data_IF_330530463204
#
_entry.id   IF_330530463204
#
_cell.length_a   1.000
_cell.length_b   1.000
_cell.length_c   1.000
_cell.angle_alpha   90.00
_cell.angle_beta   90.00
_cell.angle_gamma   90.00
#
_symmetry.space_group_name_H-M   'P 1'
#
loop_
_entity.id
_entity.type
_entity.pdbx_description
1 polymer ?
#
# COMPACT_ATOMS: atom_id res chain seq x y z
N UNK A 1 -28.75 -4.65 -22.20
CA UNK A 1 -27.57 -4.83 -22.79
C UNK A 1 -26.52 -5.80 -22.55
N UNK A 2 -26.29 -6.53 -23.85
CA UNK A 2 -25.52 -7.67 -23.60
C UNK A 2 -24.03 -7.23 -23.48
N UNK A 3 -22.77 -8.03 -23.17
CA UNK A 3 -21.30 -7.28 -23.46
C UNK A 3 -21.22 -7.61 -25.20
N UNK A 4 -20.42 -6.68 -25.58
CA UNK A 4 -20.25 -6.68 -26.75
C UNK A 4 -19.68 -7.89 -27.20
N UNK A 5 -19.89 -8.88 -28.03
CA UNK A 5 -19.74 -10.16 -28.90
C UNK A 5 -18.13 -9.41 -29.75
N UNK A 6 -17.28 -9.14 -28.54
CA UNK A 6 -15.98 -8.58 -28.67
C UNK A 6 -15.40 -10.00 -28.80
N UNK A 7 -14.95 -10.80 -29.95
CA UNK A 7 -14.10 -11.74 -29.90
C UNK A 7 -12.93 -11.53 -28.16
N UNK A 8 -13.41 -13.11 -27.63
CA UNK A 8 -12.93 -12.85 -26.28
C UNK A 8 -11.07 -12.39 -26.96
N UNK A 9 -10.44 -11.78 -26.59
CA UNK A 9 -9.09 -11.12 -26.88
C UNK A 9 -8.33 -12.60 -26.84
N UNK A 10 -7.26 -12.61 -27.95
CA UNK A 10 -6.55 -13.75 -27.93
C UNK A 10 -6.23 -14.46 -26.62
N UNK A 11 -6.41 -15.58 -26.07
CA UNK A 11 -5.93 -15.81 -24.78
C UNK A 11 -4.43 -16.05 -25.27
N UNK A 12 -3.83 -15.22 -25.31
CA UNK A 12 -2.31 -15.64 -25.88
C UNK A 12 -1.89 -15.67 -23.84
N UNK A 13 -1.06 -16.55 -23.91
CA UNK A 13 -0.51 -17.37 -22.88
C UNK A 13 -0.08 -15.87 -21.71
N UNK A 14 -0.38 -15.65 -20.96
CA UNK A 14 0.38 -14.44 -20.22
C UNK A 14 1.89 -15.10 -19.96
N UNK A 15 2.50 -14.00 -20.15
CA UNK A 15 4.36 -14.12 -19.91
C UNK A 15 4.20 -13.65 -18.50
N UNK A 16 5.09 -14.46 -18.19
CA UNK A 16 5.53 -14.78 -16.71
C UNK A 16 7.25 -14.79 -16.94
N UNK A 17 7.95 -13.75 -16.34
CA UNK A 17 9.39 -13.76 -16.17
C UNK A 17 9.74 -13.93 -14.91
N UNK A 18 10.56 -15.04 -14.91
CA UNK A 18 12.07 -14.69 -13.61
C UNK A 18 12.97 -14.64 -13.47
N UNK A 19 13.06 -13.76 -12.85
CA UNK A 19 14.92 -13.40 -13.13
C UNK A 19 15.10 -13.55 -11.95
N UNK A 20 16.24 -14.51 -12.03
CA UNK A 20 17.14 -14.86 -10.59
C UNK A 20 18.74 -14.74 -10.31
N UNK A 21 19.41 -13.95 -9.93
CA UNK A 21 21.08 -13.77 -9.41
C UNK A 21 21.44 -14.77 -10.14
N UNK A 22 22.54 -15.01 -10.84
CA UNK A 22 23.39 -16.06 -11.23
C UNK A 22 24.21 -16.48 -9.57
N UNK A 23 24.25 -15.73 -8.93
CA UNK A 23 24.55 -16.14 -7.17
C UNK A 23 24.00 -16.10 -6.25
N UNK A 24 22.64 -16.26 -6.30
CA UNK A 24 21.95 -16.32 -5.69
C UNK A 24 21.90 -17.06 -4.59
N UNK A 25 21.74 -16.75 -3.42
CA UNK A 25 21.38 -16.66 -2.15
C UNK A 25 20.14 -17.12 -1.03
N UNK A 26 20.12 -17.87 -0.87
CA UNK A 26 18.39 -18.68 -0.27
C UNK A 26 18.21 -17.84 0.93
N UNK A 27 16.82 -17.63 0.99
CA UNK A 27 16.31 -16.78 2.00
C UNK A 27 16.27 -15.38 1.82
N UNK A 28 16.73 -15.06 0.63
CA UNK A 28 16.51 -13.73 0.34
C UNK A 28 14.91 -13.18 -0.39
N UNK A 29 14.63 -11.88 -0.98
CA UNK A 29 13.67 -11.30 -0.62
C UNK A 29 13.05 -11.99 -2.24
N UNK A 30 11.26 -12.01 -2.11
CA UNK A 30 10.97 -12.57 -3.28
C UNK A 30 10.15 -10.50 -3.53
N UNK A 31 10.63 -9.93 -4.52
CA UNK A 31 9.37 -8.97 -5.22
C UNK A 31 8.85 -9.84 -6.39
N UNK A 32 7.21 -9.28 -6.10
CA UNK A 32 6.67 -9.82 -7.19
C UNK A 32 5.84 -8.52 -7.74
N UNK A 33 5.91 -8.17 -9.31
CA UNK A 33 5.23 -6.82 -9.90
C UNK A 33 4.27 -7.61 -10.95
N UNK A 34 3.28 -6.91 -11.53
CA UNK A 34 2.47 -6.88 -12.98
C UNK A 34 2.88 -5.76 -13.83
N UNK A 35 2.82 -6.23 -15.08
CA UNK A 35 3.34 -5.23 -16.09
C UNK A 35 2.35 -5.67 -17.35
N UNK A 36 1.83 -4.14 -17.61
CA UNK A 36 1.62 -4.15 -18.64
C UNK A 36 1.58 -4.96 -20.25
N UNK A 37 3.22 -5.69 -20.34
CA UNK A 37 3.53 -5.97 -21.04
C UNK A 37 4.50 -5.29 -22.48
N UNK A 38 5.64 -5.49 -22.84
CA UNK A 38 6.57 -4.92 -23.97
C UNK A 38 7.71 -4.05 -23.38
N UNK A 39 8.05 -3.30 -23.85
CA UNK A 39 9.12 -2.26 -23.79
C UNK A 39 9.84 -2.09 -22.56
N UNK A 40 9.10 -2.64 -21.18
CA UNK A 40 9.47 -2.32 -19.48
C UNK A 40 9.81 -3.96 -19.52
N UNK A 41 10.20 -4.90 -19.85
CA UNK A 41 10.85 -6.02 -19.73
C UNK A 41 12.47 -6.27 -19.73
N UNK A 42 12.68 -5.21 -19.12
CA UNK A 42 14.56 -5.36 -18.77
C UNK A 42 14.26 -5.74 -17.09
N UNK A 43 13.36 -6.83 -16.99
CA UNK A 43 13.89 -7.24 -15.59
C UNK A 43 15.76 -7.00 -14.78
N UNK A 44 15.53 -6.19 -13.75
CA UNK A 44 16.80 -6.25 -13.24
C UNK A 44 17.10 -6.69 -11.93
N UNK A 45 17.27 -7.85 -11.12
CA UNK A 45 17.53 -7.78 -9.76
C UNK A 45 18.75 -7.49 -9.46
N UNK A 46 18.67 -6.64 -8.21
CA UNK A 46 19.47 -5.48 -7.69
C UNK A 46 20.76 -5.91 -6.99
N UNK A 47 20.55 -7.32 -6.37
CA UNK A 47 20.86 -7.48 -5.68
C UNK A 47 20.89 -9.14 -5.59
N UNK A 48 21.90 -10.18 -5.27
CA UNK A 48 22.28 -11.53 -4.78
C UNK A 48 21.54 -12.36 -4.25
N UNK A 49 20.77 -11.57 -3.70
CA UNK A 49 19.57 -11.85 -2.71
C UNK A 49 17.45 -11.76 -2.84
N UNK A 50 17.66 -10.99 -4.45
CA UNK A 50 16.79 -10.98 -4.43
C UNK A 50 16.30 -12.00 -6.13
N UNK A 51 14.84 -12.57 -5.86
CA UNK A 51 13.68 -13.03 -7.08
C UNK A 51 12.90 -12.19 -7.48
N UNK A 52 12.84 -12.05 -8.67
CA UNK A 52 11.65 -10.89 -9.00
C UNK A 52 10.72 -11.51 -9.98
N UNK A 53 10.07 -11.93 -10.25
CA UNK A 53 8.33 -12.24 -10.61
C UNK A 53 7.65 -10.95 -11.03
N UNK A 54 8.26 -11.21 -12.76
CA UNK A 54 6.82 -10.47 -13.50
C UNK A 54 5.59 -10.85 -14.25
N UNK A 55 4.68 -10.69 -13.65
CA UNK A 55 3.82 -11.10 -14.07
C UNK A 55 3.15 -10.70 -15.35
N UNK A 56 2.43 -10.91 -16.77
CA UNK A 56 2.03 -10.25 -17.36
C UNK A 56 0.84 -9.54 -17.22
N UNK A 57 0.49 -8.81 -17.28
CA UNK A 57 -1.04 -8.43 -17.32
C UNK A 57 -1.75 -8.48 -18.39
N UNK A 58 -3.41 -8.92 -18.07
CA UNK A 58 -4.41 -9.07 -19.04
C UNK A 58 -4.60 -8.49 -19.76
N UNK A 59 -4.41 -6.81 -19.15
CA UNK A 59 -4.68 -5.89 -19.70
C UNK A 59 -3.46 -4.57 -19.45
N UNK A 60 -3.14 -4.08 -20.60
CA UNK A 60 -1.77 -3.08 -20.49
C UNK A 60 -2.50 -1.88 -19.91
N UNK A 61 -1.86 -1.43 -18.74
CA UNK A 61 -1.98 -0.37 -18.25
C UNK A 61 -3.79 -0.17 -17.17
N UNK A 62 -3.94 -1.54 -16.92
CA UNK A 62 -5.13 -1.81 -16.12
C UNK A 62 -4.68 -2.46 -15.62
N UNK A 63 -5.13 -2.44 -13.87
CA UNK A 63 -4.75 -2.72 -12.57
C UNK A 63 -5.76 -3.99 -12.69
N UNK A 64 -5.17 -5.24 -13.17
CA UNK A 64 -5.46 -6.44 -13.82
C UNK A 64 -6.04 -7.40 -12.35
N UNK A 65 -7.34 -7.55 -11.93
CA UNK A 65 -7.98 -8.04 -11.18
C UNK A 65 -9.25 -9.47 -11.78
N UNK A 66 -9.89 -8.57 -12.32
CA UNK A 66 -10.86 -9.45 -13.52
C UNK A 66 -11.45 -9.11 -14.24
N UNK A 67 -12.46 -9.83 -15.19
CA UNK A 67 -13.30 -9.79 -16.49
C UNK A 67 -14.93 -10.05 -15.77
N UNK A 68 -15.35 -9.89 -16.50
CA UNK A 68 -16.71 -10.27 -17.00
C UNK A 68 -16.97 -11.47 -17.12
N UNK A 69 -17.50 -12.29 -16.69
CA UNK A 69 -17.61 -13.49 -17.60
C UNK A 69 -18.59 -14.13 -18.49
N UNK A 70 -19.69 -12.58 -18.18
CA UNK A 70 -20.49 -12.94 -19.61
C UNK A 70 -19.79 -12.12 -21.80
N UNK A 71 -18.20 -12.10 -21.14
CA UNK A 71 -17.74 -11.47 -21.91
C UNK A 71 -17.62 -12.94 -22.90
N UNK A 72 -17.52 -12.46 -24.24
CA UNK A 72 -18.13 -13.38 -25.28
C UNK A 72 -18.58 -15.05 -25.64
N UNK A 73 -20.02 -14.36 -24.67
CA UNK A 73 -21.51 -14.95 -24.17
C UNK A 73 -22.48 -14.03 -24.61
N UNK A 74 -23.50 -14.92 -24.84
CA UNK A 74 -24.45 -13.98 -25.22
C UNK A 74 -25.63 -13.45 -23.37
N UNK A 75 -24.61 -13.63 -22.67
CA UNK A 75 -25.01 -13.26 -21.09
C UNK A 75 -25.50 -11.82 -21.25
N UNK A 76 -26.50 -11.10 -20.57
CA UNK A 76 -26.52 -9.44 -20.40
C UNK A 76 -25.41 -9.48 -19.46
N UNK A 77 -24.82 -8.04 -19.26
CA UNK A 77 -23.90 -7.64 -18.20
C UNK A 77 -24.75 -8.26 -16.74
N UNK A 78 -26.21 -7.71 -16.85
CA UNK A 78 -26.90 -8.01 -15.01
C UNK A 78 -26.91 -9.48 -14.72
N UNK A 79 -27.07 -10.44 -15.57
CA UNK A 79 -26.93 -11.37 -15.63
C UNK A 79 -25.49 -12.25 -15.79
N UNK A 80 -24.36 -11.54 -15.10
CA UNK A 80 -22.91 -11.76 -15.62
C UNK A 80 -22.41 -11.03 -14.28
N UNK A 81 -20.85 -11.99 -13.90
CA UNK A 81 -20.49 -10.76 -12.82
C UNK A 81 -19.09 -11.41 -13.22
N UNK A 82 -18.76 -10.07 -12.61
CA UNK A 82 -17.08 -9.86 -12.64
C UNK A 82 -16.19 -10.86 -11.82
N UNK A 83 -15.78 -11.78 -12.13
CA UNK A 83 -15.26 -12.66 -11.48
C UNK A 83 -13.37 -12.52 -11.40
N UNK A 84 -12.54 -12.40 -10.27
CA UNK A 84 -11.27 -12.64 -9.81
C UNK A 84 -10.44 -13.32 -10.15
N UNK A 85 -10.50 -13.56 -11.70
CA UNK A 85 -9.45 -14.83 -12.11
C UNK A 85 -8.32 -14.01 -12.11
N UNK A 86 -7.88 -13.07 -12.46
CA UNK A 86 -6.62 -12.57 -12.41
C UNK A 86 -5.76 -12.70 -11.38
N UNK A 87 -6.42 -12.25 -10.07
CA UNK A 87 -5.59 -12.79 -8.94
C UNK A 87 -5.65 -14.25 -8.72
N UNK A 88 -6.85 -15.38 -8.71
CA UNK A 88 -6.14 -15.78 -8.61
C UNK A 88 -5.31 -16.99 -9.08
N UNK A 89 -5.06 -16.46 -10.31
CA UNK A 89 -3.58 -16.90 -11.33
C UNK A 89 -2.49 -16.08 -10.53
N UNK A 90 -2.58 -14.69 -9.66
CA UNK A 90 -1.50 -14.17 -9.18
C UNK A 90 -0.71 -15.20 -8.41
N UNK A 91 -1.75 -15.31 -7.48
CA UNK A 91 -1.64 -16.58 -6.69
C UNK A 91 -1.13 -17.83 -6.50
N UNK A 92 -1.63 -18.53 -7.61
CA UNK A 92 -0.93 -19.69 -8.61
C UNK A 92 0.48 -19.63 -8.41
N UNK A 93 0.56 -18.62 -9.43
CA UNK A 93 2.25 -18.36 -9.50
C UNK A 93 3.32 -17.95 -8.62
N UNK A 94 2.31 -17.03 -7.77
CA UNK A 94 3.30 -17.04 -6.85
C UNK A 94 3.15 -17.88 -5.57
N UNK A 95 2.64 -18.79 -5.64
CA UNK A 95 2.72 -20.00 -4.71
C UNK A 95 3.82 -21.04 -5.51
N UNK A 96 3.79 -21.28 -6.99
CA UNK A 96 4.73 -21.96 -7.49
C UNK A 96 5.88 -21.20 -7.34
N UNK A 97 6.18 -19.78 -7.52
CA UNK A 97 7.42 -19.05 -7.40
C UNK A 97 7.83 -19.40 -6.02
N UNK A 98 7.61 -18.94 -4.74
CA UNK A 98 7.70 -19.75 -3.52
C UNK A 98 8.26 -21.32 -3.07
N UNK A 99 7.35 -22.00 -3.80
CA UNK A 99 7.98 -23.68 -3.80
C UNK A 99 9.14 -23.64 -4.64
N UNK A 100 9.57 -22.85 -5.45
CA UNK A 100 10.57 -23.22 -6.49
C UNK A 100 11.72 -22.55 -5.92
N UNK A 101 11.85 -20.95 -5.42
CA UNK A 101 12.56 -20.45 -4.89
C UNK A 101 12.14 -19.67 -3.41
N UNK A 102 12.82 -20.54 -2.10
CA UNK A 102 12.70 -20.70 -1.06
C UNK A 102 12.91 -19.18 -0.39
N UNK A 103 12.41 -17.83 -0.73
CA UNK A 103 12.71 -16.55 -0.73
C UNK A 103 11.92 -16.58 0.75
N UNK A 104 12.23 -15.13 1.60
CA UNK A 104 12.02 -14.76 3.00
C UNK A 104 10.46 -14.26 2.33
N UNK A 105 9.18 -14.74 3.05
CA UNK A 105 7.83 -14.78 2.84
C UNK A 105 8.00 -12.85 3.77
N UNK A 106 8.43 -12.54 4.72
CA UNK A 106 8.57 -11.17 5.04
C UNK A 106 9.20 -10.56 4.76
N UNK A 107 9.48 -10.46 3.10
CA UNK A 107 10.54 -9.80 2.39
C UNK A 107 9.50 -9.50 1.19
N UNK A 108 8.27 -10.19 1.09
CA UNK A 108 7.56 -10.61 -0.50
C UNK A 108 7.20 -8.71 -0.13
N UNK A 109 6.85 -8.58 -1.55
CA UNK A 109 6.56 -6.58 -1.91
C UNK A 109 5.99 -7.46 -3.06
N UNK A 110 4.68 -6.18 -3.07
CA UNK A 110 4.09 -5.87 -4.78
C UNK A 110 4.54 -4.94 -4.99
N UNK A 111 4.74 -5.13 -6.47
CA UNK A 111 4.15 -4.17 -7.79
C UNK A 111 3.37 -3.77 -8.36
N UNK A 112 2.43 -4.44 -8.14
CA UNK A 112 1.22 -4.66 -8.81
C UNK A 112 0.29 -3.63 -8.66
N UNK A 113 -0.80 -3.61 -9.17
CA UNK A 113 -2.09 -3.21 -8.59
C UNK A 113 -2.62 -2.55 -7.32
N UNK A 114 -2.69 -1.78 -7.04
CA UNK A 114 -2.75 -1.22 -5.62
C UNK A 114 -3.80 -1.53 -4.86
N UNK A 115 -5.01 -2.01 -5.71
CA UNK A 115 -6.41 -2.11 -4.92
C UNK A 115 -6.20 -3.97 -4.91
N UNK A 116 -5.73 -4.32 -5.39
CA UNK A 116 -4.63 -6.35 -5.34
C UNK A 116 -4.37 -6.48 -4.22
N UNK A 117 -3.12 -5.90 -4.29
CA UNK A 117 -1.92 -6.24 -3.22
C UNK A 117 -2.48 -5.77 -2.06
N UNK A 118 -2.87 -4.26 -1.78
CA UNK A 118 -3.53 -4.02 -0.72
C UNK A 118 -4.46 -4.59 0.62
N UNK A 119 -5.32 -5.13 -0.40
CA UNK A 119 -6.35 -6.06 0.23
C UNK A 119 -5.76 -7.44 0.58
N UNK A 120 -4.37 -8.03 0.28
CA UNK A 120 -3.79 -8.89 0.39
C UNK A 120 -2.61 -8.84 1.50
N UNK A 121 -2.64 -8.31 2.89
CA UNK A 121 -1.89 -8.25 4.16
C UNK A 121 -0.87 -9.34 4.54
N UNK A 122 -1.76 -10.76 3.97
CA UNK A 122 -1.36 -11.81 4.34
C UNK A 122 -0.18 -12.44 3.21
N UNK A 123 0.23 -11.66 2.25
CA UNK A 123 1.35 -11.91 1.65
C UNK A 123 2.20 -10.55 0.91
N UNK A 124 1.73 -9.61 1.30
CA UNK A 124 2.58 -8.10 0.57
C UNK A 124 3.25 -7.55 2.08
N UNK A 125 4.29 -7.78 2.58
CA UNK A 125 5.19 -6.85 3.49
C UNK A 125 5.00 -4.71 2.95
N UNK A 126 5.08 -4.96 1.71
CA UNK A 126 4.88 -3.33 1.49
C UNK A 126 4.39 -3.51 0.26
N UNK A 127 3.81 -2.00 -0.21
CA UNK A 127 3.85 -1.92 -1.64
C UNK A 127 4.30 -0.20 -2.15
N UNK A 128 5.44 -0.27 -3.09
CA UNK A 128 5.51 0.54 -3.69
C UNK A 128 5.56 1.41 -4.78
N UNK A 129 5.08 2.50 -5.14
CA UNK A 129 4.24 2.73 -6.07
C UNK A 129 4.80 3.93 -6.69
N UNK A 130 4.81 4.26 -8.09
CA UNK A 130 5.77 4.78 -8.55
C UNK A 130 7.37 4.53 -9.39
N UNK A 131 8.04 5.56 -9.49
CA UNK A 131 9.88 5.47 -10.24
C UNK A 131 10.22 5.21 -8.96
N UNK A 132 11.43 4.47 -9.07
CA UNK A 132 11.70 3.12 -9.92
C UNK A 132 10.98 1.92 -9.54
N UNK A 133 10.11 1.86 -8.24
CA UNK A 133 9.60 0.80 -7.85
C UNK A 133 8.68 0.02 -8.56
N UNK A 134 7.44 0.39 -9.10
CA UNK A 134 6.82 0.11 -9.74
C UNK A 134 5.88 0.69 -10.88
N UNK A 135 5.53 0.71 -11.94
CA UNK A 135 4.65 1.51 -12.78
C UNK A 135 3.11 2.22 -12.28
N UNK A 136 2.81 2.42 -10.81
CA UNK A 136 1.72 2.45 -10.28
C UNK A 136 1.56 4.09 -10.07
N UNK A 137 0.99 4.55 -11.38
CA UNK A 137 0.71 6.27 -11.41
C UNK A 137 -0.14 6.91 -10.10
N UNK A 138 -0.98 6.35 -9.54
CA UNK A 138 -1.96 6.45 -8.93
C UNK A 138 -2.40 5.71 -7.49
N UNK A 139 -2.64 5.74 -6.59
CA UNK A 139 -3.09 5.43 -5.50
C UNK A 139 -4.58 4.73 -5.38
N UNK A 140 -5.41 5.52 -5.62
CA UNK A 140 -7.07 5.16 -5.93
C UNK A 140 -6.86 5.30 -7.57
N UNK A 141 -8.41 4.15 -7.38
CA UNK A 141 -9.04 4.02 -8.89
C UNK A 141 -10.57 4.28 -8.83
N UNK A 142 -11.13 5.62 -8.57
CA UNK A 142 -12.26 5.81 -8.64
C UNK A 142 -12.73 5.95 -10.04
N UNK A 143 -13.58 4.92 -10.59
CA UNK A 143 -14.26 4.91 -12.30
C UNK A 143 -15.11 6.61 -12.55
N UNK A 144 -15.24 7.21 -11.55
CA UNK A 144 -15.71 8.60 -11.87
C UNK A 144 -14.76 9.33 -12.59
N UNK A 145 -13.33 9.43 -11.66
CA UNK A 145 -12.54 10.38 -12.28
C UNK A 145 -11.49 9.75 -12.88
N UNK A 146 -10.97 8.26 -12.68
CA UNK A 146 -9.87 7.44 -13.60
C UNK A 146 -10.96 6.59 -14.01
N UNK A 147 -11.70 6.59 -15.59
CA UNK A 147 -12.71 5.40 -15.70
C UNK A 147 -11.83 4.04 -16.18
N UNK A 148 -10.05 4.67 -15.63
CA UNK A 148 -9.25 3.98 -17.18
C UNK A 148 -9.50 4.18 -18.66
N UNK A 149 -8.46 3.56 -18.79
CA UNK A 149 -8.79 3.95 -20.45
C UNK A 149 -10.00 2.98 -20.57
N UNK A 150 -10.37 2.98 -21.79
CA UNK A 150 -12.05 2.84 -22.28
C UNK A 150 -11.84 0.90 -22.04
N UNK A 151 -10.34 0.10 -22.46
CA UNK A 151 -10.25 -1.23 -21.73
C UNK A 151 -11.02 -1.31 -20.21
N UNK A 152 -11.26 -0.96 -19.28
CA UNK A 152 -11.64 -1.79 -18.49
C UNK A 152 -13.03 -1.27 -18.75
N UNK A 153 -13.76 -0.43 -18.93
CA UNK A 153 -15.17 -0.75 -19.16
C UNK A 153 -15.64 -1.35 -20.04
N UNK A 154 -14.86 -1.59 -20.93
CA UNK A 154 -14.83 -3.17 -22.12
C UNK A 154 -14.62 -4.17 -21.54
N UNK A 155 -14.04 -4.62 -20.65
CA UNK A 155 -13.97 -6.01 -20.13
C UNK A 155 -14.96 -5.72 -18.79
N UNK A 156 -15.22 -5.12 -17.93
CA UNK A 156 -15.45 -5.05 -16.49
C UNK A 156 -17.51 -5.05 -17.14
N UNK A 157 -17.91 -4.42 -18.17
CA UNK A 157 -19.15 -3.74 -18.11
C UNK A 157 -19.52 -2.56 -17.67
N UNK A 158 -20.33 -1.97 -18.20
CA UNK A 158 -21.21 -0.83 -17.47
C UNK A 158 -21.40 -0.46 -15.94
N UNK A 159 -20.54 0.21 -15.06
CA UNK A 159 -20.53 0.10 -13.65
C UNK A 159 -21.95 0.23 -12.72
N UNK A 160 -22.96 0.45 -13.28
CA UNK A 160 -24.01 0.19 -12.93
C UNK A 160 -24.87 -1.21 -12.46
N UNK A 161 -24.46 -2.17 -13.78
CA UNK A 161 -25.10 -3.15 -14.22
C UNK A 161 -24.15 -4.46 -13.41
N UNK A 162 -23.00 -4.50 -13.24
CA UNK A 162 -22.06 -5.36 -13.11
C UNK A 162 -22.04 -5.53 -11.83
N UNK A 163 -22.07 -6.52 -11.16
CA UNK A 163 -21.22 -6.53 -9.65
C UNK A 163 -20.27 -7.89 -9.77
N UNK A 164 -19.77 -7.70 -8.41
CA UNK A 164 -18.41 -8.43 -7.84
C UNK A 164 -18.61 -9.59 -7.54
N UNK A 165 -17.79 -10.71 -7.16
CA UNK A 165 -18.16 -12.03 -6.86
C UNK A 165 -19.04 -11.82 -5.12
N UNK A 166 -18.64 -10.71 -4.68
CA UNK A 166 -19.61 -10.52 -3.27
C UNK A 166 -20.64 -10.10 -3.88
N UNK A 167 -21.50 -9.87 -4.97
CA UNK A 167 -22.71 -9.10 -5.22
C UNK A 167 -22.97 -7.83 -5.17
N UNK A 168 -21.79 -7.06 -4.87
CA UNK A 168 -21.53 -5.54 -4.31
C UNK A 168 -21.28 -4.69 -6.16
N UNK A 169 -21.12 -3.85 -6.20
CA UNK A 169 -20.78 -3.22 -7.36
C UNK A 169 -19.37 -3.36 -7.73
N UNK A 170 -18.80 -4.30 -9.20
CA UNK A 170 -17.90 -4.50 -10.03
C UNK A 170 -16.83 -3.52 -9.00
N UNK A 171 -17.00 -2.28 -9.71
CA UNK A 171 -16.03 -1.30 -10.00
C UNK A 171 -15.40 -0.60 -8.19
N UNK A 172 -16.52 -1.06 -7.30
CA UNK A 172 -15.90 -0.88 -5.78
C UNK A 172 -14.52 -1.32 -5.40
N UNK A 173 -14.25 -2.29 -6.37
CA UNK A 173 -12.56 -2.86 -6.23
C UNK A 173 -11.70 -2.78 -6.62
N UNK A 174 -11.76 -1.74 -7.22
CA UNK A 174 -10.79 -0.23 -7.61
C UNK A 174 -10.35 0.77 -6.62
N UNK A 175 -11.63 0.90 -6.02
CA UNK A 175 -12.11 1.83 -5.12
C UNK A 175 -11.03 1.76 -3.53
N UNK A 176 -10.01 2.14 -3.85
CA UNK A 176 -9.42 1.74 -2.63
C UNK A 176 -9.42 2.82 -1.22
N UNK A 177 -9.94 4.07 -1.45
CA UNK A 177 -10.58 4.82 -0.24
C UNK A 177 -11.73 4.47 0.00
N UNK A 178 -12.80 3.90 -0.99
CA UNK A 178 -13.95 2.84 -0.06
C UNK A 178 -13.54 1.54 0.81
N UNK A 179 -12.46 1.08 0.37
CA UNK A 179 -12.13 -0.10 0.72
C UNK A 179 -11.97 0.14 2.47
N UNK A 180 -10.74 1.16 2.69
CA UNK A 180 -10.03 1.70 3.54
C UNK A 180 -11.33 2.58 4.56
N UNK A 181 -12.16 2.74 4.03
CA UNK A 181 -13.50 3.35 4.67
C UNK A 181 -14.22 2.67 5.33
N UNK A 182 -14.79 1.81 4.73
CA UNK A 182 -14.99 0.14 4.85
C UNK A 182 -14.95 -0.94 5.82
N UNK A 183 -13.03 -0.65 5.72
CA UNK A 183 -12.45 -1.65 6.60
C UNK A 183 -11.65 -0.91 7.19
N UNK A 184 -11.18 -0.39 8.31
CA UNK A 184 -10.45 0.48 8.67
C UNK A 184 -9.63 -0.38 10.22
N UNK A 185 -10.59 -1.07 10.11
CA UNK A 185 -9.88 -2.36 11.07
C UNK A 185 -8.71 -3.83 10.47
N UNK A 186 -9.19 -3.39 8.87
CA UNK A 186 -8.55 -4.15 8.81
C UNK A 186 -6.87 -3.48 7.97
N UNK A 187 -5.67 -4.14 8.63
CA UNK A 187 -4.58 -4.29 7.92
C UNK A 187 -4.31 -4.31 6.50
N UNK A 188 -3.55 -3.69 6.03
CA UNK A 188 -3.13 -3.49 4.44
C UNK A 188 -1.48 -3.52 4.59
N UNK A 189 -0.73 -3.69 3.47
CA UNK A 189 0.05 -3.12 3.11
C UNK A 189 1.31 -1.86 3.82
N UNK A 190 2.78 -1.98 4.17
CA UNK A 190 2.92 -0.50 4.25
C UNK A 190 2.89 0.22 2.45
N UNK A 191 1.98 1.20 2.64
CA UNK A 191 2.29 1.98 1.66
C UNK A 191 3.33 3.01 1.08
N UNK A 192 4.15 2.79 0.11
CA UNK A 192 5.45 3.84 -0.06
C UNK A 192 4.81 4.35 -1.08
N UNK A 193 3.93 5.88 -1.27
CA UNK A 193 3.38 6.39 -2.52
C UNK A 193 4.04 7.46 -2.93
N UNK A 194 4.88 7.38 -4.01
CA UNK A 194 6.20 8.03 -4.42
C UNK A 194 5.76 8.90 -5.70
N UNK A 195 5.05 9.42 -5.79
CA UNK A 195 4.23 10.47 -6.67
C UNK A 195 5.48 11.27 -7.37
N UNK A 196 6.22 10.48 -8.90
CA UNK A 196 7.24 11.45 -9.71
C UNK A 196 6.90 12.43 -10.11
N UNK A 197 5.43 12.38 -10.76
CA UNK A 197 4.77 13.54 -11.55
C UNK A 197 4.30 14.64 -10.59
N UNK A 198 4.50 16.00 -11.53
CA UNK A 198 3.62 16.89 -11.06
C UNK A 198 2.23 16.86 -11.18
N UNK A 199 1.85 17.67 -10.21
CA UNK A 199 0.49 17.52 -10.32
C UNK A 199 -0.24 17.66 -11.29
N UNK A 200 -0.11 19.12 -12.02
CA UNK A 200 -0.18 19.78 -13.22
C UNK A 200 0.44 19.25 -14.41
N UNK A 201 0.98 18.68 -14.50
CA UNK A 201 1.80 17.72 -15.83
C UNK A 201 1.92 16.54 -16.04
N UNK A 202 2.63 15.89 -17.09
CA UNK A 202 2.57 14.59 -17.61
C UNK A 202 1.78 13.45 -16.71
N UNK A 203 2.21 12.86 -16.97
CA UNK A 203 1.21 11.51 -15.85
C UNK A 203 0.59 12.00 -14.95
N UNK A 204 0.73 12.75 -14.06
CA UNK A 204 0.10 13.09 -13.08
C UNK A 204 -0.91 13.94 -12.94
N UNK A 205 -1.49 14.44 -13.79
CA UNK A 205 -2.66 14.77 -14.39
C UNK A 205 -3.86 14.16 -15.37
N UNK A 206 -3.08 13.11 -15.94
CA UNK A 206 -3.66 12.10 -17.06
C UNK A 206 -4.35 10.92 -15.77
N UNK A 207 -3.58 10.37 -15.21
CA UNK A 207 -4.05 8.88 -14.44
C UNK A 207 -4.21 9.14 -12.65
N UNK A 208 -4.10 10.23 -11.59
CA UNK A 208 -3.98 10.13 -10.69
C UNK A 208 -4.46 11.37 -9.71
N UNK A 209 -3.72 12.40 -9.88
CA UNK A 209 -3.95 13.30 -8.81
C UNK A 209 -5.22 14.02 -8.12
N UNK A 210 -6.30 13.90 -9.28
CA UNK A 210 -8.03 13.85 -8.69
C UNK A 210 -8.16 12.74 -7.78
N UNK A 211 -7.35 11.89 -7.45
CA UNK A 211 -7.80 10.70 -6.21
C UNK A 211 -7.05 10.60 -5.48
N UNK A 212 -5.34 10.85 -5.69
CA UNK A 212 -4.17 10.65 -5.12
C UNK A 212 -4.18 11.21 -3.34
N UNK A 213 -4.95 12.75 -3.44
CA UNK A 213 -4.93 13.06 -2.02
C UNK A 213 -6.26 12.49 -0.99
N UNK A 214 -7.01 12.22 -2.14
CA UNK A 214 -8.28 11.55 -1.55
C UNK A 214 -7.86 9.72 -0.95
N UNK A 215 -7.41 9.15 -1.80
CA UNK A 215 -6.60 7.76 -1.48
C UNK A 215 -5.74 8.44 0.11
N UNK A 216 -4.65 8.57 0.19
CA UNK A 216 -3.84 9.79 1.20
C UNK A 216 -4.73 9.86 2.61
N UNK A 217 -5.90 10.64 2.02
CA UNK A 217 -6.74 10.82 3.32
C UNK A 217 -7.47 9.84 3.59
N UNK A 218 -7.90 8.91 2.78
CA UNK A 218 -8.06 7.58 3.17
C UNK A 218 -7.13 6.53 4.12
N UNK A 219 -6.08 6.84 3.56
CA UNK A 219 -4.75 5.84 4.71
C UNK A 219 -4.55 6.53 5.71
N UNK A 220 -4.55 8.03 6.15
CA UNK A 220 -4.26 8.40 6.97
C UNK A 220 -5.84 8.10 8.42
N UNK A 221 -7.13 8.55 7.90
CA UNK A 221 -8.18 8.56 8.41
C UNK A 221 -8.25 7.07 8.59
N UNK A 222 -8.14 5.91 8.18
CA UNK A 222 -8.05 4.68 8.37
C UNK A 222 -6.83 4.41 9.21
N UNK A 223 -6.08 5.15 9.25
CA UNK A 223 -4.69 4.77 10.47
C UNK A 223 -3.96 3.82 9.64
N UNK A 224 -3.72 3.51 8.33
CA UNK A 224 -2.56 2.56 7.95
C UNK A 224 -1.46 3.74 7.72
N UNK A 225 -0.55 2.38 8.04
CA UNK A 225 0.98 2.31 7.66
C UNK A 225 1.45 2.82 6.22
N UNK A 226 1.74 4.38 6.19
CA UNK A 226 2.16 5.04 4.81
C UNK A 226 3.18 5.73 4.86
N UNK A 227 3.82 6.23 3.57
CA UNK A 227 4.62 7.32 3.50
C UNK A 227 4.47 7.80 1.90
N UNK A 228 4.50 8.96 1.70
CA UNK A 228 3.58 9.39 0.11
C UNK A 228 4.98 10.63 0.06
N UNK A 229 5.43 10.70 -1.51
CA UNK A 229 5.92 12.20 -1.83
C UNK A 229 5.70 12.82 -3.35
N UNK A 230 5.54 13.29 -4.06
CA UNK A 230 4.92 14.43 -4.88
C UNK A 230 5.90 15.40 -5.44
N UNK A 231 5.49 15.53 -6.91
CA UNK A 231 5.76 16.91 -7.18
C UNK A 231 7.66 16.58 -7.38
N UNK A 232 8.40 15.43 -7.98
CA UNK A 232 9.65 15.17 -7.52
C UNK A 232 10.18 15.26 -5.93
N UNK A 233 9.43 15.70 -5.10
CA UNK A 233 10.21 14.74 -3.50
C UNK A 233 10.51 13.75 -3.70
N UNK A 234 11.41 13.16 -3.35
CA UNK A 234 12.11 12.19 -2.67
C UNK A 234 11.74 11.98 -1.12
N UNK A 235 11.92 10.03 -1.36
CA UNK A 235 12.11 10.06 0.50
C UNK A 235 13.92 10.05 0.91
N UNK A 236 14.06 10.71 1.76
CA UNK A 236 15.60 10.29 2.44
C UNK A 236 15.82 9.00 2.25
N UNK A 237 16.86 8.86 1.85
CA UNK A 237 17.41 7.60 1.65
C UNK A 237 17.86 6.64 2.88
N UNK A 238 17.68 7.20 3.72
CA UNK A 238 17.23 6.49 5.66
C UNK A 238 16.20 5.84 5.19
N UNK A 239 15.22 6.42 4.75
CA UNK A 239 13.71 5.84 5.03
C UNK A 239 13.73 4.96 3.72
N UNK A 240 13.98 5.29 2.55
CA UNK A 240 13.87 4.48 1.31
C UNK A 240 14.66 2.88 1.88
N UNK A 241 16.01 3.10 2.07
CA UNK A 241 16.90 1.92 2.68
C UNK A 241 16.29 0.86 3.91
N UNK A 242 15.64 1.89 4.81
CA UNK A 242 14.67 0.97 5.46
C UNK A 242 13.46 0.28 5.21
N UNK A 243 12.82 1.02 4.24
CA UNK A 243 11.58 0.52 3.53
C UNK A 243 12.03 -0.78 3.04
N UNK A 244 13.10 -1.07 2.37
CA UNK A 244 13.68 -1.81 1.56
C UNK A 244 13.94 -3.16 2.01
N UNK A 245 14.12 -2.97 3.42
CA UNK A 245 14.70 -3.87 4.46
C UNK A 245 13.20 -4.67 5.47
N UNK A 246 12.55 -4.13 5.45
CA UNK A 246 11.16 -4.32 6.10
C UNK A 246 10.59 -5.24 6.40
N UNK A 247 10.47 -5.95 7.43
CA UNK A 247 10.17 -7.31 8.02
C UNK A 247 8.74 -7.26 7.81
N UNK A 248 7.70 -7.90 7.22
CA UNK A 248 6.57 -7.97 7.44
C UNK A 248 5.77 -8.46 8.63
N UNK A 249 6.08 -9.87 9.13
CA UNK A 249 5.81 -10.28 10.09
C UNK A 249 5.98 -9.59 11.41
N UNK A 250 6.41 -8.49 11.72
CA UNK A 250 6.24 -7.47 12.77
C UNK A 250 5.51 -6.35 12.55
N UNK A 251 4.94 -5.84 13.42
CA UNK A 251 4.12 -4.97 13.98
C UNK A 251 4.76 -3.24 13.37
N UNK A 252 3.96 -2.87 13.43
CA UNK A 252 4.31 -1.68 12.11
C UNK A 252 3.63 -0.31 12.92
N UNK A 253 4.27 0.68 12.96
CA UNK A 253 3.34 2.10 13.53
C UNK A 253 2.49 2.71 12.09
N UNK A 254 1.34 3.02 12.30
CA UNK A 254 1.02 3.96 11.44
C UNK A 254 1.06 5.66 11.82
N UNK A 255 1.60 6.73 11.21
CA UNK A 255 2.26 7.67 11.36
C UNK A 255 0.96 8.81 10.75
N UNK A 256 0.35 9.70 11.44
CA UNK A 256 -0.78 10.14 10.63
C UNK A 256 -0.54 11.94 11.18
N UNK A 257 -0.98 12.61 10.53
CA UNK A 257 -1.12 14.03 10.86
C UNK A 257 0.13 14.47 11.45
N UNK A 258 1.43 14.39 10.63
CA UNK A 258 2.95 14.36 11.10
C UNK A 258 2.70 16.40 10.92
N UNK A 259 3.46 17.02 12.12
CA UNK A 259 3.35 18.61 11.84
C UNK A 259 4.72 19.00 11.02
N UNK A 260 5.24 17.92 10.13
CA UNK A 260 6.17 18.13 8.74
C UNK A 260 5.62 17.92 7.43
N UNK A 261 4.29 17.45 7.56
CA UNK A 261 3.12 16.86 6.44
C UNK A 261 3.10 18.34 5.79
N UNK A 262 3.23 18.15 4.13
CA UNK A 262 2.80 19.08 3.03
C UNK A 262 1.51 18.56 3.12
N UNK A 263 0.99 19.82 2.31
CA UNK A 263 -0.57 19.60 2.26
C UNK A 263 -0.87 18.86 0.67
N UNK A 264 -1.34 18.09 0.44
CA UNK A 264 -1.39 17.19 -1.08
C UNK A 264 -3.05 18.06 -1.73
N UNK A 265 -3.60 19.01 -0.91
CA UNK A 265 -4.81 19.18 -1.52
C UNK A 265 -6.02 18.54 -1.52
N UNK A 266 -6.82 18.68 -2.55
CA UNK A 266 -8.11 17.50 -2.52
C UNK A 266 -8.35 17.15 -4.02
N UNK A 267 -7.18 17.47 -4.79
CA UNK A 267 -7.14 16.19 -6.09
C UNK A 267 -7.53 17.56 -7.29
N UNK A 268 -7.85 18.69 -6.65
CA UNK A 268 -7.41 19.96 -7.58
C UNK A 268 -6.21 20.62 -8.02
N UNK A 269 -5.54 20.29 -9.28
CA UNK A 269 -4.02 20.83 -9.35
C UNK A 269 -3.98 22.19 -8.86
N UNK A 270 -4.74 23.35 -8.32
CA UNK A 270 -4.41 23.92 -8.11
C UNK A 270 -4.73 23.92 -6.37
N UNK A 271 -5.35 23.24 -5.92
CA UNK A 271 -4.88 23.51 -4.20
C UNK A 271 -3.77 22.58 -3.55
N UNK A 272 -3.53 22.69 -2.46
CA UNK A 272 -2.58 22.54 -1.80
C UNK A 272 -1.28 22.52 -2.59
N UNK A 273 -0.14 21.98 -2.34
CA UNK A 273 1.32 22.18 -2.30
C UNK A 273 1.83 21.56 -3.61
N UNK A 274 2.46 22.20 -4.60
CA UNK A 274 2.83 21.78 -5.70
C UNK A 274 4.05 20.20 -5.63
N UNK A 275 4.93 20.55 -4.43
CA UNK A 275 5.29 19.46 -4.19
C UNK A 275 5.30 18.89 -2.82
N UNK A 276 5.57 18.01 -2.47
CA UNK A 276 5.72 17.35 -0.82
C UNK A 276 5.66 16.18 -0.27
N UNK A 277 5.43 16.12 0.71
CA UNK A 277 5.65 14.64 1.44
C UNK A 277 4.53 14.80 2.67
N UNK A 278 4.19 13.27 2.84
CA UNK A 278 3.65 12.81 3.97
C UNK A 278 4.54 11.50 4.93
N UNK A 279 5.01 11.91 6.22
CA UNK A 279 5.32 10.87 7.02
C UNK A 279 7.27 10.88 6.63
N UNK A 280 7.28 11.20 4.91
CA UNK A 280 8.75 10.53 4.68
C UNK A 280 9.87 11.08 5.88
N UNK A 281 9.92 11.58 7.19
CA UNK A 281 11.04 12.00 7.59
C UNK A 281 11.04 10.73 9.36
N UNK A 282 9.85 10.18 8.94
CA UNK A 282 9.80 9.49 10.16
C UNK A 282 10.02 7.86 9.89
N UNK A 283 10.28 7.26 11.13
CA UNK A 283 11.11 5.85 10.61
C UNK A 283 10.87 5.06 12.56
N UNK A 284 10.86 4.17 11.98
CA UNK A 284 10.92 3.10 13.19
C UNK A 284 12.10 2.01 13.15
N UNK A 285 12.68 0.96 14.51
CA UNK A 285 13.51 0.15 14.53
C UNK A 285 12.22 -1.03 14.75
N UNK A 286 12.39 -2.13 13.80
CA UNK A 286 11.74 -3.21 13.52
C UNK A 286 12.10 -4.10 14.49
N UNK A 287 13.43 -4.17 14.92
CA UNK A 287 14.37 -4.69 15.74
C UNK A 287 13.86 -5.10 17.30
N UNK A 288 13.34 -3.90 18.19
CA UNK A 288 12.80 -3.53 19.41
C UNK A 288 11.58 -3.51 19.52
N UNK A 289 10.83 -3.97 18.82
CA UNK A 289 9.32 -4.18 19.07
C UNK A 289 8.47 -5.30 19.60
N UNK A 290 7.82 -4.68 20.65
CA UNK A 290 7.17 -5.49 21.46
C UNK A 290 5.53 -5.70 21.37
N UNK A 291 4.71 -7.20 20.98
CA UNK A 291 3.81 -7.05 20.81
C UNK A 291 2.95 -8.37 21.53
N UNK A 292 2.64 -8.17 23.06
CA UNK A 292 1.87 -9.30 23.63
C UNK A 292 0.20 -8.78 23.56
N UNK A 293 -0.39 -9.29 24.46
CA UNK A 293 -1.43 -9.15 24.27
C UNK A 293 -1.79 -8.25 25.07
N UNK A 294 -0.99 -7.56 26.41
CA UNK A 294 -1.48 -6.42 27.50
C UNK A 294 -0.25 -5.25 26.89
N UNK A 295 0.52 -5.14 26.07
CA UNK A 295 1.73 -4.43 25.81
C UNK A 295 1.95 -4.03 24.00
N UNK A 296 1.96 -2.97 23.67
CA UNK A 296 2.59 -3.08 22.49
C UNK A 296 4.30 -1.71 23.08
N UNK A 297 5.25 -2.22 22.14
CA UNK A 297 6.21 -0.90 22.23
C UNK A 297 7.14 -0.41 21.11
N UNK A 298 7.41 0.26 20.88
CA UNK A 298 8.50 0.37 19.30
C UNK A 298 9.41 1.53 19.78
N UNK A 299 10.45 1.82 19.50
CA UNK A 299 11.29 3.41 19.02
C UNK A 299 10.84 3.91 17.38
N UNK A 300 10.63 4.90 17.63
CA UNK A 300 10.52 5.61 16.42
C UNK A 300 11.33 6.73 16.41
N UNK A 301 11.41 7.53 15.37
CA UNK A 301 12.74 9.01 14.99
C UNK A 301 12.57 9.05 14.07
N UNK A 302 12.85 10.62 13.65
CA UNK A 302 12.91 11.49 12.85
C UNK A 302 14.61 11.23 12.10
N UNK A 303 14.47 10.71 10.70
CA UNK A 303 15.93 10.28 10.43
C UNK A 303 16.91 12.00 10.24
N UNK A 304 17.77 11.81 10.07
CA UNK A 304 19.06 12.83 10.24
C UNK A 304 19.25 14.07 9.37
N UNK A 305 18.69 13.78 8.04
CA UNK A 305 18.06 14.33 7.01
C UNK A 305 16.64 15.43 7.17
N UNK A 306 16.04 14.66 8.21
CA UNK A 306 14.92 15.69 8.32
C UNK A 306 15.40 17.75 8.95
N UNK A 307 14.33 18.17 8.37
CA UNK A 307 15.05 19.93 8.34
C UNK A 307 14.51 19.59 9.96
N UNK A 308 13.69 19.50 10.65
CA UNK A 308 13.57 19.84 12.43
C UNK A 308 14.16 18.56 13.00
N UNK A 309 14.43 19.19 13.97
CA UNK A 309 15.08 18.13 15.47
C UNK A 309 14.03 17.46 16.29
N UNK A 310 12.62 18.08 15.93
CA UNK A 310 11.51 17.33 16.13
C UNK A 310 10.20 17.10 15.67
N UNK A 311 9.14 16.38 15.46
CA UNK A 311 7.87 16.88 15.08
C UNK A 311 6.06 16.17 16.05
N UNK A 312 5.55 17.10 15.80
CA UNK A 312 4.40 16.44 16.54
C UNK A 312 3.36 15.22 15.59
N UNK A 313 3.16 14.10 16.12
CA UNK A 313 2.66 12.83 15.24
C UNK A 313 1.56 12.38 16.09
N UNK A 314 0.86 11.93 14.96
CA UNK A 314 -0.39 10.74 15.80
C UNK A 314 0.22 9.13 15.46
N UNK A 315 0.30 8.36 16.64
CA UNK A 315 0.70 6.80 16.11
C UNK A 315 -0.39 5.77 16.59
N UNK A 316 -0.29 4.57 15.43
CA UNK A 316 -1.37 3.91 16.09
C UNK A 316 -1.10 2.10 15.67
N UNK A 317 -0.56 1.50 16.43
CA UNK A 317 -0.01 0.39 16.70
C UNK A 317 -0.73 -0.38 15.23
N UNK A 318 0.09 -1.16 14.17
CA UNK A 318 -0.96 -1.88 13.39
C UNK A 318 -0.06 -3.21 12.58
N UNK A 319 -0.82 -3.82 12.58
CA UNK A 319 0.15 -5.54 12.01
C UNK A 319 0.33 -6.12 13.15
N UNK A 320 -0.20 -5.83 14.70
CA UNK A 320 -0.22 -6.50 15.80
C UNK A 320 -1.04 -7.69 15.77
N UNK A 321 0.45 -8.48 16.21
CA UNK A 321 -0.51 -10.41 16.13
C UNK A 321 -0.71 -10.75 17.77
N UNK A 322 -0.25 -9.79 18.70
CA UNK A 322 -0.89 -10.51 19.70
C UNK A 322 -1.64 -9.16 20.73
N UNK A 323 -1.00 -7.94 20.28
CA UNK A 323 -2.13 -6.79 20.86
C UNK A 323 -3.11 -6.47 19.82
N UNK A 324 -4.06 -6.58 20.61
CA UNK A 324 -5.44 -6.85 20.09
C UNK A 324 -6.78 -6.29 20.58
N UNK A 325 -6.12 -4.79 21.29
CA UNK A 325 -7.38 -4.11 21.79
C UNK A 325 -8.89 -4.52 21.27
N UNK A 326 -9.79 -4.37 22.62
CA UNK A 326 -10.72 -4.21 22.53
C UNK A 326 -11.45 -2.53 22.20
N UNK A 327 -12.49 -2.07 21.31
CA UNK A 327 -13.40 -1.18 21.18
C UNK A 327 -13.65 -0.63 22.81
N UNK A 328 -12.87 0.52 23.19
CA UNK A 328 -13.21 1.51 24.51
C UNK A 328 -12.31 0.65 25.40
N UNK A 329 -11.57 0.00 25.20
CA UNK A 329 -10.41 -0.68 26.29
C UNK A 329 -9.46 0.72 26.77
N UNK A 330 -8.98 0.65 27.93
CA UNK A 330 -8.09 1.66 28.37
C UNK A 330 -6.44 1.47 28.31
N UNK A 331 -5.79 2.22 28.01
CA UNK A 331 -4.36 2.01 27.51
C UNK A 331 -3.82 3.40 28.81
N UNK A 332 -2.47 2.76 29.28
CA UNK A 332 -1.07 3.58 30.04
C UNK A 332 -0.57 3.92 28.50
N UNK A 333 -0.10 5.14 28.68
CA UNK A 333 1.03 5.26 27.69
C UNK A 333 2.29 5.86 27.85
N UNK A 334 3.40 5.80 27.91
CA UNK A 334 4.60 6.34 27.84
C UNK A 334 5.57 6.99 26.77
N UNK A 335 6.19 7.81 26.27
CA UNK A 335 6.86 8.18 25.85
C UNK A 335 8.00 8.63 26.16
N UNK A 336 9.47 8.21 26.10
CA UNK A 336 10.79 7.78 26.61
C UNK A 336 12.06 8.38 25.28
N UNK A 337 12.34 9.85 25.23
CA UNK A 337 13.31 10.17 25.08
C UNK A 337 14.49 8.89 25.19
N UNK A 338 15.41 8.60 23.97
CA UNK A 338 16.19 7.93 24.24
C UNK A 338 17.46 8.41 24.21
N UNK A 339 17.53 9.60 23.88
CA UNK A 339 18.74 11.11 23.85
C UNK A 339 19.48 11.43 25.16
N UNK A 340 18.26 11.24 26.72
CA UNK A 340 18.60 11.24 27.74
C UNK A 340 17.96 10.06 28.72
N UNK A 341 17.36 9.12 28.48
CA UNK A 341 16.42 8.63 28.61
C UNK A 341 15.21 9.00 29.82
N UNK A 342 14.66 10.11 29.22
CA UNK A 342 13.81 10.67 30.23
C UNK A 342 12.28 10.57 29.83
N UNK A 343 11.47 10.24 30.48
CA UNK A 343 9.96 10.07 29.83
C UNK A 343 9.41 11.82 29.41
N UNK A 344 9.47 11.83 28.54
CA UNK A 344 9.21 13.16 27.75
C UNK A 344 7.19 13.73 27.49
N UNK A 345 6.75 12.36 27.82
CA UNK A 345 5.11 12.56 27.81
C UNK A 345 4.50 10.65 28.49
N UNK A 346 3.46 11.15 28.93
CA UNK A 346 2.81 10.03 29.53
C UNK A 346 1.61 10.31 29.50
N UNK A 347 0.43 9.20 29.60
CA UNK A 347 -1.08 9.55 29.49
C UNK A 347 -1.88 8.48 29.73
N UNK A 348 -2.85 8.50 29.34
CA UNK A 348 -3.53 7.21 29.21
C UNK A 348 -4.50 7.38 27.70
N UNK A 349 -4.65 6.58 27.07
CA UNK A 349 -5.41 6.24 25.87
C UNK A 349 -6.78 5.28 25.70
N UNK A 350 -7.67 5.38 24.87
CA UNK A 350 -8.88 4.57 24.85
C UNK A 350 -8.65 3.77 22.73
N UNK A 351 -8.95 2.52 23.10
CA UNK A 351 -9.16 1.42 21.73
C UNK A 351 -10.56 2.42 21.17
N UNK A 352 -10.56 3.32 19.87
CA UNK A 352 -11.67 3.23 19.38
C UNK A 352 -12.76 2.32 18.87
N UNK A 353 -13.90 2.38 17.98
CA UNK A 353 -14.73 1.82 17.83
C UNK A 353 -13.77 0.27 17.24
N UNK A 354 -13.13 0.27 15.97
CA UNK A 354 -12.32 -0.36 15.26
C UNK A 354 -11.39 -1.33 15.96
N UNK A 355 -11.34 -0.98 17.20
CA UNK A 355 -10.04 -1.73 18.31
C UNK A 355 -8.50 -1.03 17.95
N UNK A 356 -8.96 0.65 17.22
CA UNK A 356 -7.44 0.82 17.24
C UNK A 356 -7.07 2.03 18.10
N UNK A 357 -6.15 1.84 19.06
CA UNK A 357 -5.18 2.79 19.98
C UNK A 357 -4.29 4.08 19.35
N UNK A 358 -4.93 5.24 19.18
CA UNK A 358 -4.13 6.38 18.40
C UNK A 358 -3.48 7.26 19.37
N UNK A 359 -2.28 7.44 19.62
CA UNK A 359 -1.61 8.48 20.68
C UNK A 359 -1.05 9.52 19.67
N UNK A 360 -2.42 10.75 19.97
CA UNK A 360 -2.11 11.76 18.95
C UNK A 360 -0.97 13.32 19.54
N UNK A 361 -1.19 13.42 18.27
CA UNK A 361 0.20 14.15 18.87
C UNK A 361 1.07 14.17 19.50
N UNK A 362 2.22 13.52 19.50
CA UNK A 362 3.20 12.59 20.60
C UNK A 362 4.76 13.20 19.88
N UNK A 363 5.37 14.27 20.85
CA UNK A 363 6.75 14.22 20.13
C UNK A 363 7.39 13.32 19.67
N UNK A 364 8.36 13.29 18.39
CA UNK A 364 9.48 12.51 18.24
C UNK A 364 10.58 13.54 17.49
N UNK A 365 11.46 13.13 18.01
CA UNK A 365 12.77 13.44 17.91
C UNK A 365 13.84 12.84 17.06
N UNK A 366 14.71 13.30 16.35
CA UNK A 366 15.91 12.65 16.02
C UNK A 366 16.47 12.05 17.05
N UNK A 367 16.70 12.47 18.37
CA UNK A 367 17.41 11.86 19.81
C UNK A 367 16.39 10.29 20.08
N UNK A 368 15.52 9.63 18.95
CA UNK A 368 14.74 8.71 19.33
C UNK A 368 13.83 8.46 20.33
N UNK A 369 12.31 8.26 20.13
CA UNK A 369 11.19 7.82 21.36
C UNK A 369 11.10 6.46 21.30
N UNK A 370 11.27 6.22 22.53
CA UNK A 370 10.88 4.56 22.87
C UNK A 370 9.13 4.92 23.40
N UNK A 371 8.11 4.19 22.25
CA UNK A 371 7.06 4.56 22.40
C UNK A 371 6.46 2.90 23.11
N UNK A 372 5.67 3.32 24.36
CA UNK A 372 5.32 1.91 25.55
C UNK A 372 3.89 2.49 25.61
N UNK A 373 2.62 0.95 24.66
CA UNK A 373 1.06 1.21 25.55
C UNK A 373 1.09 -0.14 26.10
N UNK A 374 0.59 0.39 27.39
CA UNK A 374 -0.05 -1.02 28.38
C UNK A 374 -1.05 -1.44 29.08
N UNK A 375 -2.10 -2.09 28.89
CA UNK A 375 -3.43 -2.57 29.63
C UNK A 375 -3.16 -1.96 30.42
N UNK A 376 -4.69 -0.95 31.24
CA UNK A 376 -4.87 -1.09 32.82
C UNK A 376 -4.65 -1.88 33.09
#
# INVERSE_FOLDING_TARGET
LAPPLANVPRMDPRRIVVEVPKAWKPSGALKMTTTPGGAFWDPRVRTADEVLLYVQQDIGYGADLGYNEGRGTLKAFRGSRVGFYSERYLFTVLDWALAKWPADRSLLRGGGSTHFSARHPEFFGALLLGPPFASGYSLDFDHKWNPGSGSLAGRLGPADLVKGPDGGPAWDMFDLTKYLRKNPDKDIPFMGCMFSQPKDGNHGAEYGWQDDPKGLAALRDARQPYVATWGGARLPREVSGAYEKMRWHKTLPAFSNCSLDNNPGTGDPDAGEPWGQINAYLLWDCNDSVDTADRWEMTVYLVGSSPEQSCLVDITPRHCKKFKPKSGERFTWTNTSLADNKVVARGTVRADKWGLTTLKQISVSKGRNRIVIRRQ
#
